data_IF_636207984454
#
_entry.id   IF_636207984454
#
_cell.length_a   1.000
_cell.length_b   1.000
_cell.length_c   1.000
_cell.angle_alpha   90.00
_cell.angle_beta   90.00
_cell.angle_gamma   90.00
#
_symmetry.space_group_name_H-M   'P 1'
#
loop_
_entity.id
_entity.type
_entity.pdbx_description
1 polymer ?
#
# COMPACT_ATOMS: atom_id res chain seq x y z
N UNK A 1 -26.73 11.40 -15.16
CA UNK A 1 -25.33 10.70 -14.67
C UNK A 1 -24.26 11.90 -14.17
N UNK A 2 -24.48 11.89 -12.95
CA UNK A 2 -23.48 12.38 -11.83
C UNK A 2 -22.59 13.24 -12.33
N UNK A 3 -21.71 13.86 -12.80
CA UNK A 3 -20.63 14.15 -13.23
C UNK A 3 -19.23 14.31 -11.94
N UNK A 4 -18.63 13.45 -11.99
CA UNK A 4 -17.59 12.93 -11.33
C UNK A 4 -16.16 13.74 -11.54
N UNK A 5 -16.58 14.10 -9.84
CA UNK A 5 -15.54 15.35 -9.64
C UNK A 5 -14.09 14.80 -9.66
N UNK A 6 -13.30 14.94 -10.24
CA UNK A 6 -11.78 14.05 -9.96
C UNK A 6 -10.53 14.46 -9.20
N UNK A 7 -10.94 14.88 -8.66
CA UNK A 7 -9.47 16.30 -7.59
C UNK A 7 -9.06 15.42 -6.41
N UNK A 8 -8.53 14.13 -6.46
CA UNK A 8 -8.42 13.33 -5.14
C UNK A 8 -6.86 13.83 -4.79
N UNK A 9 -5.76 14.46 -4.90
CA UNK A 9 -5.04 15.06 -4.07
C UNK A 9 -5.59 15.47 -2.61
N UNK A 10 -6.83 15.48 -2.53
CA UNK A 10 -7.12 15.86 -0.90
C UNK A 10 -8.00 16.06 -0.53
N UNK A 11 -8.70 14.75 -1.45
CA UNK A 11 -10.61 14.50 -0.81
C UNK A 11 -10.95 14.25 0.05
N UNK A 12 -9.63 13.76 1.27
CA UNK A 12 -10.28 13.24 2.56
C UNK A 12 -9.69 14.75 2.99
N UNK A 13 -9.26 15.72 2.94
CA UNK A 13 -9.38 17.35 3.69
C UNK A 13 -10.48 18.59 3.14
N UNK A 14 -10.67 18.25 1.30
CA UNK A 14 -11.79 18.98 1.47
C UNK A 14 -13.34 18.62 1.24
N UNK A 15 -13.83 19.06 2.31
CA UNK A 15 -15.32 18.28 2.56
C UNK A 15 -16.23 18.53 1.70
N UNK A 16 -16.40 19.47 0.98
CA UNK A 16 -17.65 19.65 -0.59
C UNK A 16 -17.06 17.99 -1.25
N UNK A 17 -15.90 17.52 -1.50
CA UNK A 17 -15.12 16.29 -2.30
C UNK A 17 -15.59 15.38 -1.23
N UNK A 18 -15.70 15.45 -0.53
CA UNK A 18 -15.80 14.20 0.70
C UNK A 18 -17.11 13.52 0.41
N UNK A 19 -17.77 14.81 1.11
CA UNK A 19 -20.09 14.97 0.26
C UNK A 19 -20.23 14.41 -0.45
N UNK A 20 -19.52 14.68 -1.95
CA UNK A 20 -19.62 14.47 -3.43
C UNK A 20 -19.44 12.77 -3.13
N UNK A 21 -18.62 12.58 -2.96
CA UNK A 21 -18.25 10.97 -2.64
C UNK A 21 -19.01 10.06 -1.94
N UNK A 22 -19.62 10.47 -0.67
CA UNK A 22 -20.17 10.12 0.01
C UNK A 22 -21.81 9.87 -0.88
N UNK A 23 -22.19 10.81 -1.37
CA UNK A 23 -23.20 10.68 -2.38
C UNK A 23 -23.37 9.87 -3.45
N UNK A 24 -22.41 9.73 -4.09
CA UNK A 24 -22.29 9.35 -5.27
C UNK A 24 -22.49 7.42 -5.15
N UNK A 25 -21.64 7.28 -3.65
CA UNK A 25 -22.01 5.80 -2.79
C UNK A 25 -23.47 5.63 -2.56
N UNK A 26 -23.79 6.43 -1.80
CA UNK A 26 -25.23 6.01 -1.55
C UNK A 26 -26.11 6.39 -2.68
N UNK A 27 -26.46 7.42 -3.86
CA UNK A 27 -27.28 7.33 -4.94
C UNK A 27 -27.00 5.54 -5.34
N UNK A 28 -25.39 5.25 -5.82
CA UNK A 28 -24.98 4.49 -6.88
C UNK A 28 -25.49 2.96 -6.34
N UNK A 29 -25.80 2.41 -4.53
CA UNK A 29 -25.78 1.62 -3.93
C UNK A 29 -27.28 1.77 -4.03
N UNK A 30 -27.69 3.02 -3.83
CA UNK A 30 -29.40 2.86 -3.83
C UNK A 30 -30.15 2.21 -4.58
N UNK A 31 -29.42 2.64 -6.19
CA UNK A 31 -29.76 1.84 -6.83
C UNK A 31 -29.85 0.41 -7.32
N UNK A 32 -29.14 -0.06 -6.73
CA UNK A 32 -28.92 -1.50 -6.71
C UNK A 32 -29.49 -2.06 -5.41
N UNK A 33 -29.87 -1.37 -4.28
CA UNK A 33 -30.50 -2.41 -3.23
C UNK A 33 -32.16 -2.13 -3.65
N UNK A 34 -32.82 -3.26 -3.43
CA UNK A 34 -34.00 -3.19 -3.46
C UNK A 34 -34.90 -3.01 -1.86
N UNK A 35 -34.17 -2.14 -1.13
CA UNK A 35 -34.24 -1.72 0.26
C UNK A 35 -34.18 0.31 0.58
N UNK A 36 -34.74 0.77 1.46
CA UNK A 36 -34.36 1.76 1.77
C UNK A 36 -32.64 1.63 2.47
N UNK A 37 -31.70 2.14 2.29
CA UNK A 37 -30.56 2.58 2.97
C UNK A 37 -30.78 2.46 4.48
N UNK A 38 -29.84 1.53 5.44
CA UNK A 38 -29.61 1.66 6.62
C UNK A 38 -28.57 2.07 6.90
N UNK A 39 -27.77 3.01 7.75
CA UNK A 39 -26.33 3.52 7.68
C UNK A 39 -26.03 1.93 8.76
N UNK A 40 -24.68 1.83 8.42
CA UNK A 40 -24.53 0.26 9.40
C UNK A 40 -23.19 0.78 10.45
N UNK A 41 -22.69 1.59 10.26
CA UNK A 41 -21.15 1.84 10.84
C UNK A 41 -21.55 3.61 11.15
N UNK A 42 -21.17 3.47 12.28
CA UNK A 42 -21.07 5.30 12.64
C UNK A 42 -19.96 5.61 12.27
N UNK A 43 -19.67 6.94 11.81
CA UNK A 43 -18.41 7.44 11.28
C UNK A 43 -18.54 8.69 12.11
N UNK A 44 -18.32 9.14 13.12
CA UNK A 44 -18.55 9.66 14.16
C UNK A 44 -17.76 9.74 15.68
N UNK A 45 -17.32 10.47 15.81
CA UNK A 45 -16.78 10.75 17.44
C UNK A 45 -17.26 10.88 18.30
N UNK A 46 -17.57 10.60 19.82
CA UNK A 46 -18.31 10.50 20.87
C UNK A 46 -18.86 11.82 20.80
N UNK A 47 -17.87 13.09 20.25
CA UNK A 47 -18.45 14.12 20.75
C UNK A 47 -19.93 14.84 19.46
N UNK A 48 -19.69 13.44 18.68
CA UNK A 48 -20.59 13.81 17.25
C UNK A 48 -20.01 14.36 16.01
N UNK A 49 -18.71 14.56 16.33
CA UNK A 49 -18.14 15.38 15.10
C UNK A 49 -17.94 13.80 14.03
N UNK A 50 -18.13 14.26 12.81
CA UNK A 50 -17.70 13.19 11.58
C UNK A 50 -15.92 12.95 11.72
N UNK A 51 -15.88 11.55 11.52
CA UNK A 51 -14.07 11.06 11.22
C UNK A 51 -14.17 11.53 9.24
N UNK A 52 -13.28 12.04 9.08
CA UNK A 52 -12.76 12.51 7.50
C UNK A 52 -11.89 11.71 7.31
N UNK A 53 -11.88 10.20 7.42
CA UNK A 53 -10.61 9.38 7.32
C UNK A 53 -10.40 8.68 6.11
N UNK A 54 -11.79 8.27 5.38
CA UNK A 54 -12.69 7.29 4.66
C UNK A 54 -12.63 6.23 4.89
N UNK A 55 -13.12 5.84 6.14
CA UNK A 55 -13.07 4.48 7.00
C UNK A 55 -14.12 4.24 8.14
N UNK A 56 -15.10 4.66 7.53
CA UNK A 56 -15.92 4.21 6.26
C UNK A 56 -16.32 5.51 5.28
N UNK A 57 -16.09 5.40 4.21
CA UNK A 57 -16.25 6.58 3.34
C UNK A 57 -17.80 6.48 2.82
N UNK A 58 -18.03 5.16 3.10
CA UNK A 58 -19.81 4.68 3.08
C UNK A 58 -20.04 3.55 3.65
N UNK A 59 -21.47 2.78 4.26
CA UNK A 59 -21.52 2.11 4.71
C UNK A 59 -22.97 1.62 4.77
N UNK A 60 -23.92 0.92 4.81
CA UNK A 60 -25.13 0.82 4.63
C UNK A 60 -25.63 -0.95 5.08
N UNK A 61 -26.29 -1.54 5.54
CA UNK A 61 -27.21 -2.36 5.39
C UNK A 61 -28.40 -2.05 3.66
N UNK A 62 -28.00 -3.55 3.08
CA UNK A 62 -28.68 -3.27 1.65
C UNK A 62 -29.65 -4.25 1.84
N UNK A 63 -29.87 -5.30 2.46
CA UNK A 63 -30.56 -6.29 2.70
C UNK A 63 -30.89 -6.99 3.93
N UNK A 64 -31.83 -7.30 3.90
CA UNK A 64 -31.74 -8.79 5.35
C UNK A 64 -30.41 -9.27 5.35
N UNK A 65 -29.81 -9.47 7.05
CA UNK A 65 -28.26 -10.62 6.81
C UNK A 65 -26.92 -9.75 5.50
N UNK A 66 -27.30 -8.71 5.27
CA UNK A 66 -26.46 -7.75 4.30
C UNK A 66 -25.63 -6.64 4.40
N UNK A 67 -24.89 -6.06 4.42
CA UNK A 67 -24.55 -4.94 5.00
C UNK A 67 -22.94 -4.77 3.50
N UNK A 68 -22.66 -3.54 3.50
CA UNK A 68 -21.60 -2.82 2.57
C UNK A 68 -20.69 -1.91 3.58
N UNK A 69 -19.54 -2.35 3.09
CA UNK A 69 -18.64 -1.09 3.93
C UNK A 69 -17.82 -0.71 2.81
N UNK A 70 -17.79 1.03 2.48
CA UNK A 70 -16.67 1.59 1.01
C UNK A 70 -15.50 2.11 2.06
N UNK A 71 -14.63 1.80 1.62
CA UNK A 71 -13.32 2.63 2.26
C UNK A 71 -12.59 3.17 1.53
N UNK A 72 -12.42 4.24 1.01
CA UNK A 72 -11.69 5.25 0.27
C UNK A 72 -10.50 5.82 0.82
N UNK A 73 -9.47 5.80 0.12
CA UNK A 73 -8.08 5.99 0.66
C UNK A 73 -7.35 7.48 -0.71
N UNK A 74 -6.92 8.10 -0.40
CA UNK A 74 -5.79 8.82 -1.51
C UNK A 74 -4.89 8.23 -2.36
N UNK A 75 -4.91 8.69 -3.76
CA UNK A 75 -3.93 7.83 -4.87
C UNK A 75 -2.43 7.53 -4.24
N UNK A 76 -1.98 6.38 -4.35
CA UNK A 76 -1.00 5.95 -3.81
C UNK A 76 -0.21 4.40 -4.61
N UNK A 77 0.60 4.95 -5.24
CA UNK A 77 0.78 4.07 -6.32
C UNK A 77 1.28 2.36 -5.39
N UNK A 78 1.88 2.66 -3.93
CA UNK A 78 2.47 1.53 -3.07
C UNK A 78 1.59 1.33 -1.91
N UNK A 79 0.43 1.89 -2.24
CA UNK A 79 -1.12 0.81 -1.40
C UNK A 79 -1.97 0.92 -2.33
N UNK A 80 -2.40 -0.65 -1.77
CA UNK A 80 -3.54 -1.62 -2.90
C UNK A 80 -4.63 -0.26 -3.54
N UNK A 81 -4.71 -0.56 -4.39
CA UNK A 81 -5.27 0.30 -5.80
C UNK A 81 -6.86 -0.15 -5.46
N UNK A 82 -7.10 -1.30 -5.03
CA UNK A 82 -8.46 -2.20 -4.92
C UNK A 82 -8.40 -3.09 -3.93
N UNK A 83 -8.83 -3.16 -2.98
CA UNK A 83 -9.09 -5.29 -2.32
C UNK A 83 -10.35 -5.02 -1.48
N UNK A 84 -10.67 -5.96 -1.47
CA UNK A 84 -12.14 -6.15 -0.80
C UNK A 84 -11.85 -7.77 0.52
N UNK A 85 -12.83 -7.97 0.91
CA UNK A 85 -13.05 -8.65 2.25
C UNK A 85 -14.56 -9.11 2.51
N UNK A 86 -14.25 -9.91 3.09
CA UNK A 86 -16.14 -10.46 4.07
C UNK A 86 -15.60 -10.28 5.66
N UNK A 87 -16.72 -9.65 6.07
CA UNK A 87 -16.83 -10.28 7.63
C UNK A 87 -18.09 -10.68 7.95
N UNK A 88 -17.66 -11.37 8.68
CA UNK A 88 -19.42 -12.02 9.26
C UNK A 88 -19.43 -11.45 11.04
N UNK A 89 -20.59 -10.82 11.16
CA UNK A 89 -21.14 -10.59 12.60
C UNK A 89 -22.04 -11.31 12.88
N UNK A 90 -22.36 -11.95 14.21
CA UNK A 90 -23.25 -12.27 14.87
C UNK A 90 -24.21 -11.19 15.64
N UNK A 91 -25.24 -11.35 15.36
CA UNK A 91 -26.78 -10.26 15.60
C UNK A 91 -27.61 -11.09 16.42
N UNK A 92 -28.19 -10.60 17.38
CA UNK A 92 -29.70 -11.16 17.64
C UNK A 92 -31.13 -11.59 16.73
N UNK A 93 -30.73 -11.23 15.69
CA UNK A 93 -31.42 -11.84 14.10
C UNK A 93 -30.95 -12.24 13.65
N UNK A 94 -29.56 -13.43 13.33
CA UNK A 94 -29.05 -14.20 12.75
C UNK A 94 -27.51 -13.67 12.39
N UNK A 95 -26.74 -14.05 11.60
CA UNK A 95 -25.48 -13.35 10.59
C UNK A 95 -25.78 -12.43 9.94
N UNK A 96 -25.00 -11.06 10.25
CA UNK A 96 -24.79 -10.28 9.30
C UNK A 96 -23.29 -10.71 8.38
N UNK A 97 -23.70 -10.58 7.40
CA UNK A 97 -22.32 -10.70 6.21
C UNK A 97 -22.26 -9.12 5.76
N UNK A 98 -20.99 -8.82 6.11
CA UNK A 98 -20.64 -7.35 5.41
C UNK A 98 -19.49 -7.40 4.30
N UNK A 99 -19.62 -6.78 3.08
CA UNK A 99 -18.49 -6.67 2.18
C UNK A 99 -17.94 -5.81 2.26
N UNK A 100 -16.87 -5.87 2.74
CA UNK A 100 -16.31 -4.48 2.30
C UNK A 100 -15.24 -4.41 1.32
N UNK A 101 -14.84 -2.81 0.50
CA UNK A 101 -14.33 -2.68 -0.19
C UNK A 101 -13.45 -1.45 -0.29
N UNK A 102 -12.16 -1.72 -0.09
CA UNK A 102 -11.28 -0.75 -0.12
C UNK A 102 -10.65 -0.15 -1.43
N UNK A 103 -10.97 1.12 -1.84
CA UNK A 103 -10.07 1.51 -3.18
C UNK A 103 -9.57 3.01 -3.06
N UNK A 104 -8.65 3.30 -4.05
CA UNK A 104 -8.27 4.38 -4.40
C UNK A 104 -9.30 4.37 -5.54
N UNK A 105 -9.44 6.06 -5.84
CA UNK A 105 -10.52 6.62 -6.77
C UNK A 105 -10.19 6.75 -7.81
N UNK A 106 -10.00 6.22 -8.67
CA UNK A 106 -9.63 5.24 -9.89
C UNK A 106 -11.25 5.43 -10.72
N UNK A 107 -11.25 5.21 -12.01
CA UNK A 107 -12.74 5.10 -12.65
C UNK A 107 -13.30 3.70 -12.84
N UNK A 108 -12.09 2.91 -13.38
CA UNK A 108 -11.82 1.70 -13.30
C UNK A 108 -12.58 0.44 -11.91
N UNK A 109 -12.20 1.35 -10.95
CA UNK A 109 -12.31 1.28 -9.23
C UNK A 109 -13.69 1.29 -8.69
N UNK A 110 -13.92 2.28 -9.08
CA UNK A 110 -15.37 2.39 -9.11
C UNK A 110 -16.51 1.72 -10.00
N UNK A 111 -16.23 1.46 -10.92
CA UNK A 111 -17.15 0.86 -11.84
C UNK A 111 -17.18 -0.89 -11.60
N UNK A 112 -15.86 -1.56 -11.05
CA UNK A 112 -15.32 -2.95 -10.44
C UNK A 112 -16.02 -2.73 -9.37
N UNK A 113 -16.28 -2.23 -8.35
CA UNK A 113 -16.84 -1.96 -6.88
C UNK A 113 -18.27 -2.13 -7.25
N UNK A 114 -18.83 -1.38 -8.23
CA UNK A 114 -20.29 -1.36 -8.25
C UNK A 114 -20.85 -2.67 -8.97
N UNK A 115 -20.01 -3.26 -10.07
CA UNK A 115 -20.43 -4.60 -10.42
C UNK A 115 -20.20 -6.00 -9.09
N UNK A 116 -19.08 -5.77 -8.60
CA UNK A 116 -19.13 -6.72 -7.36
C UNK A 116 -20.02 -6.74 -6.25
N UNK A 117 -20.60 -5.28 -5.77
CA UNK A 117 -21.58 -5.13 -4.97
C UNK A 117 -23.20 -5.21 -5.32
N UNK A 118 -23.04 -5.24 -6.89
CA UNK A 118 -24.85 -5.89 -7.35
C UNK A 118 -24.21 -7.48 -7.43
N UNK A 119 -23.70 -8.13 -7.41
CA UNK A 119 -23.40 -9.58 -7.80
C UNK A 119 -23.41 -9.71 -5.90
N UNK A 120 -22.71 -9.22 -5.24
CA UNK A 120 -22.93 -9.46 -3.44
C UNK A 120 -24.50 -9.53 -3.24
N UNK A 121 -24.69 -8.30 -3.81
CA UNK A 121 -26.72 -8.41 -3.45
C UNK A 121 -27.44 -9.80 -4.19
N UNK A 122 -26.61 -10.32 -5.29
CA UNK A 122 -27.36 -11.29 -5.90
C UNK A 122 -27.29 -12.89 -5.32
N UNK A 123 -25.55 -12.68 -4.67
CA UNK A 123 -25.54 -13.45 -3.43
C UNK A 123 -24.31 -14.31 -4.66
N UNK A 124 -23.52 -14.18 -5.62
CA UNK A 124 -22.56 -14.51 -6.69
C UNK A 124 -21.20 -14.51 -7.23
N UNK A 125 -21.14 -13.50 -5.97
CA UNK A 125 -19.84 -12.26 -6.09
C UNK A 125 -18.53 -13.07 -6.24
N UNK A 126 -18.24 -14.37 -4.99
CA UNK A 126 -16.84 -14.84 -4.91
C UNK A 126 -15.96 -14.75 -6.01
N UNK A 127 -16.00 -15.45 -7.25
CA UNK A 127 -15.12 -15.79 -8.00
C UNK A 127 -14.97 -14.17 -8.88
N UNK A 128 -15.82 -13.05 -8.93
CA UNK A 128 -15.78 -11.42 -9.14
C UNK A 128 -14.84 -11.28 -8.31
N UNK A 129 -15.50 -11.46 -6.89
CA UNK A 129 -14.19 -10.89 -5.62
C UNK A 129 -12.68 -10.84 -5.90
N UNK A 130 -12.39 -12.26 -6.15
CA UNK A 130 -11.17 -13.01 -6.25
C UNK A 130 -10.14 -12.53 -7.59
N UNK A 131 -11.27 -12.57 -8.35
CA UNK A 131 -10.23 -11.69 -9.73
C UNK A 131 -10.18 -10.81 -9.38
N UNK A 132 -10.82 -10.11 -9.07
CA UNK A 132 -10.34 -8.51 -8.76
C UNK A 132 -9.70 -8.55 -7.90
N UNK A 133 -9.45 -8.83 -6.76
CA UNK A 133 -7.82 -8.80 -5.57
C UNK A 133 -6.99 -9.45 -6.36
N UNK A 134 -7.01 -10.23 -7.01
CA UNK A 134 -5.94 -11.16 -7.59
C UNK A 134 -5.38 -9.87 -8.99
N UNK A 135 -6.18 -9.14 -9.69
CA UNK A 135 -5.40 -7.95 -10.65
C UNK A 135 -5.32 -7.15 -9.82
N UNK A 136 -5.95 -6.13 -9.13
CA UNK A 136 -5.12 -5.33 -8.46
C UNK A 136 -3.98 -5.56 -7.75
N UNK A 137 -3.80 -6.47 -6.74
CA UNK A 137 -2.86 -7.11 -5.74
C UNK A 137 -1.58 -7.09 -6.84
N UNK A 138 -1.51 -7.89 -8.18
CA UNK A 138 -0.83 -7.62 -9.15
C UNK A 138 -0.56 -6.38 -9.55
N UNK A 139 -1.23 -5.54 -9.85
CA UNK A 139 -0.77 -3.49 -10.18
C UNK A 139 0.22 -3.53 -8.63
N UNK A 140 -0.51 -3.36 -7.40
CA UNK A 140 0.33 -2.71 -6.62
C UNK A 140 1.74 -3.57 -6.35
N UNK A 141 1.73 -4.75 -6.14
CA UNK A 141 3.21 -5.32 -6.07
C UNK A 141 4.33 -5.23 -6.99
N UNK A 142 3.63 -4.81 -8.86
CA UNK A 142 4.54 -4.41 -9.65
C UNK A 142 4.92 -3.01 -9.23
N UNK A 143 3.99 -2.20 -8.85
CA UNK A 143 4.16 -0.68 -8.07
C UNK A 143 6.00 -0.67 -7.35
N UNK A 144 5.15 -1.96 -6.53
CA UNK A 144 6.33 -1.69 -4.66
C UNK A 144 7.53 -2.34 -5.48
N UNK A 145 7.94 -3.11 -6.55
CA UNK A 145 9.14 -4.28 -6.85
C UNK A 145 9.72 -2.63 -7.23
N UNK A 146 8.88 -2.63 -8.77
CA UNK A 146 9.88 -1.14 -9.18
C UNK A 146 10.19 0.31 -8.27
N UNK A 147 9.17 0.45 -7.58
CA UNK A 147 9.90 1.66 -6.39
C UNK A 147 11.43 1.19 -5.39
N UNK A 148 10.98 0.31 -5.31
CA UNK A 148 12.28 -0.80 -4.61
C UNK A 148 13.64 -0.75 -5.53
N UNK A 149 13.36 -1.51 -6.70
CA UNK A 149 14.20 -1.51 -7.72
C UNK A 149 15.21 0.08 -8.23
N UNK A 150 14.27 0.81 -8.50
CA UNK A 150 14.70 2.44 -8.58
C UNK A 150 15.80 3.26 -7.34
N UNK A 151 14.70 2.76 -6.24
CA UNK A 151 15.71 2.99 -4.69
C UNK A 151 16.80 2.99 -5.16
N UNK A 152 17.29 1.51 -4.93
CA UNK A 152 18.48 0.63 -5.07
C UNK A 152 19.61 1.37 -6.36
N UNK A 153 19.07 1.66 -7.03
CA UNK A 153 19.54 1.97 -8.69
C UNK A 153 19.66 3.35 -8.13
N UNK A 154 19.50 4.27 -7.84
CA UNK A 154 19.49 5.64 -7.36
C UNK A 154 20.59 6.01 -6.32
N UNK A 155 20.40 4.90 -5.28
CA UNK A 155 21.40 5.47 -3.94
C UNK A 155 22.49 4.76 -4.19
N UNK A 156 22.93 3.68 -5.87
CA UNK A 156 24.13 3.26 -5.70
C UNK A 156 24.61 2.33 -4.92
N UNK A 157 23.54 1.30 -4.48
CA UNK A 157 24.30 -0.14 -3.42
C UNK A 157 25.82 -0.49 -4.79
N UNK A 158 26.64 0.40 -4.43
CA UNK A 158 27.86 -0.70 -4.51
C UNK A 158 28.44 -0.82 -3.29
N UNK A 159 28.93 -1.60 -2.68
CA UNK A 159 29.45 -2.33 -1.39
C UNK A 159 29.90 -1.49 -0.25
N UNK A 160 30.32 -0.35 -0.92
CA UNK A 160 31.31 0.89 0.06
C UNK A 160 30.33 2.06 0.14
N UNK A 161 29.07 2.46 -0.30
CA UNK A 161 28.48 3.82 -0.23
C UNK A 161 27.74 4.13 0.96
N UNK A 162 27.20 2.60 1.40
CA UNK A 162 25.90 2.91 2.38
C UNK A 162 26.76 2.90 3.87
N UNK A 163 28.11 2.23 3.64
CA UNK A 163 28.70 1.68 5.45
C UNK A 163 29.45 3.30 6.11
N UNK A 164 29.26 3.39 7.13
CA UNK A 164 29.94 4.35 7.53
C UNK A 164 31.62 4.16 8.19
N UNK A 165 32.02 5.09 8.08
CA UNK A 165 33.32 4.98 8.64
C UNK A 165 33.47 5.60 10.17
N UNK A 166 34.07 5.28 11.22
CA UNK A 166 34.49 6.09 12.69
C UNK A 166 35.00 7.43 12.52
N UNK A 167 35.49 7.73 11.14
CA UNK A 167 36.55 8.97 11.39
C UNK A 167 35.15 9.61 10.55
N UNK A 168 34.54 9.18 9.83
CA UNK A 168 33.37 10.57 8.93
C UNK A 168 32.36 10.61 10.21
N UNK A 169 32.09 9.34 10.76
CA UNK A 169 30.91 9.91 11.55
C UNK A 169 31.08 10.60 12.85
N UNK A 170 32.25 10.48 13.35
CA UNK A 170 32.91 11.46 14.40
C UNK A 170 33.12 12.51 13.85
N UNK A 171 33.59 13.35 12.73
CA UNK A 171 33.78 14.15 12.36
C UNK A 171 32.76 15.26 11.51
N UNK A 172 31.37 14.16 11.81
CA UNK A 172 30.14 15.24 11.48
C UNK A 172 29.93 14.29 9.85
N UNK A 173 30.75 14.19 8.80
CA UNK A 173 30.87 14.16 7.48
C UNK A 173 29.97 12.81 7.05
N UNK A 174 28.94 12.36 7.43
CA UNK A 174 27.67 11.41 7.04
C UNK A 174 26.70 12.12 6.40
N UNK A 175 26.07 11.44 5.44
CA UNK A 175 24.66 12.04 4.75
C UNK A 175 23.47 12.00 5.71
N UNK A 176 23.31 12.18 6.06
CA UNK A 176 21.44 12.55 7.10
C UNK A 176 20.20 12.76 5.58
N UNK A 177 19.96 12.93 4.77
CA UNK A 177 19.67 12.97 3.91
C UNK A 177 19.73 11.85 3.31
N UNK A 178 20.65 11.08 3.37
CA UNK A 178 20.54 9.72 2.73
C UNK A 178 19.43 8.53 3.72
N UNK A 179 19.98 9.05 5.43
CA UNK A 179 19.17 8.23 6.37
C UNK A 179 17.93 8.79 6.20
N UNK A 180 17.26 9.75 6.00
CA UNK A 180 15.63 10.25 5.12
C UNK A 180 15.39 9.70 4.28
N UNK A 181 15.82 9.52 2.80
CA UNK A 181 15.79 8.72 2.09
C UNK A 181 15.10 7.14 2.47
N UNK A 182 16.35 6.44 3.43
CA UNK A 182 15.80 4.86 3.88
C UNK A 182 14.35 5.09 4.27
N UNK A 183 14.37 5.60 5.72
CA UNK A 183 13.05 6.13 6.37
C UNK A 183 12.00 6.45 5.69
N UNK A 184 11.89 6.87 4.99
CA UNK A 184 10.58 7.41 3.78
C UNK A 184 10.57 6.35 3.03
N UNK A 185 11.30 5.20 2.44
CA UNK A 185 11.08 4.15 1.80
C UNK A 185 10.93 3.27 2.85
N UNK A 186 11.45 3.11 3.85
CA UNK A 186 11.17 2.12 5.32
C UNK A 186 9.23 2.73 5.17
N UNK A 187 8.91 3.57 5.39
CA UNK A 187 7.65 3.87 5.81
C UNK A 187 6.77 3.79 4.81
N UNK A 188 6.95 4.39 3.36
CA UNK A 188 6.72 3.93 2.46
C UNK A 188 6.09 2.44 1.86
N UNK A 189 6.83 1.84 2.59
CA UNK A 189 6.73 0.19 1.90
C UNK A 189 6.46 -0.51 3.08
N UNK A 190 5.07 -0.36 3.56
CA UNK A 190 4.61 -1.72 4.90
C UNK A 190 4.19 -2.98 4.55
N UNK A 191 3.93 -3.24 5.55
CA UNK A 191 4.10 -5.18 5.18
C UNK A 191 2.72 -5.59 5.03
N UNK A 192 1.60 -4.83 5.58
CA UNK A 192 0.34 -4.91 4.87
C UNK A 192 -0.29 -5.03 3.37
N UNK A 193 -0.51 -6.51 3.15
CA UNK A 193 -1.37 -6.89 1.75
C UNK A 193 -0.72 -7.32 1.51
N UNK A 194 1.05 -7.20 1.02
CA UNK A 194 1.34 -7.83 -0.22
C UNK A 194 1.11 -9.56 -0.34
N UNK A 195 0.36 -9.83 -1.03
CA UNK A 195 0.03 -11.30 -1.85
C UNK A 195 0.94 -11.32 -3.31
N UNK A 196 1.92 -11.71 -3.24
CA UNK A 196 2.03 -11.90 -4.70
C UNK A 196 1.64 -12.97 -5.17
N UNK A 197 1.90 -13.48 -6.55
CA UNK A 197 1.30 -14.49 -7.09
C UNK A 197 2.57 -15.83 -7.08
N UNK A 198 3.83 -15.26 -6.84
CA UNK A 198 4.73 -16.10 -6.21
C UNK A 198 5.21 -15.79 -5.30
N UNK A 199 5.28 -16.71 -3.91
CA UNK A 199 5.30 -17.15 -2.97
C UNK A 199 6.85 -16.90 -2.96
N UNK A 200 7.98 -17.13 -4.04
CA UNK A 200 9.81 -16.57 -4.04
C UNK A 200 9.62 -15.93 -3.99
N UNK A 201 9.29 -14.82 -4.84
CA UNK A 201 9.20 -13.38 -4.88
C UNK A 201 8.90 -12.86 -3.66
N UNK A 202 7.47 -12.75 -3.08
CA UNK A 202 7.20 -12.50 -1.96
C UNK A 202 8.43 -12.70 -0.74
N UNK A 203 8.29 -13.65 -0.84
CA UNK A 203 9.77 -14.04 0.12
C UNK A 203 10.84 -13.35 0.64
N UNK A 204 11.28 -12.60 -0.85
CA UNK A 204 12.62 -12.12 -0.73
C UNK A 204 12.27 -10.91 -1.04
N UNK A 205 11.36 -10.37 -0.94
CA UNK A 205 10.58 -8.67 -1.08
C UNK A 205 10.44 -8.33 0.15
N UNK A 206 9.83 -9.71 1.17
CA UNK A 206 9.64 -8.85 2.80
C UNK A 206 10.83 -9.15 3.51
N UNK A 207 12.14 -9.97 2.61
CA UNK A 207 13.16 -9.98 3.55
C UNK A 207 13.69 -8.78 2.93
N UNK A 208 14.06 -7.78 1.88
CA UNK A 208 14.62 -6.60 2.05
C UNK A 208 13.87 -5.35 2.68
N UNK A 209 12.40 -5.99 2.87
CA UNK A 209 11.67 -4.61 3.46
C UNK A 209 11.52 -4.69 5.21
N UNK A 210 12.15 -5.98 5.33
CA UNK A 210 12.48 -6.04 6.77
C UNK A 210 13.68 -5.55 7.42
N UNK A 211 14.87 -5.68 5.80
CA UNK A 211 16.30 -5.17 6.24
C UNK A 211 16.35 -3.90 6.65
N UNK A 212 15.85 -3.04 5.64
CA UNK A 212 15.46 -1.39 5.23
C UNK A 212 14.25 -1.19 7.00
N UNK A 213 13.82 -2.10 7.34
CA UNK A 213 13.06 -1.72 8.52
C UNK A 213 14.28 -1.96 9.77
N UNK A 214 14.75 -2.48 9.83
CA UNK A 214 15.89 -2.96 10.77
C UNK A 214 17.07 -1.31 10.80
N UNK A 215 17.62 -1.39 9.38
CA UNK A 215 18.17 -0.01 9.25
C UNK A 215 17.59 1.43 9.74
N UNK A 216 16.16 1.31 9.54
CA UNK A 216 15.23 2.63 9.86
C UNK A 216 15.24 2.60 11.77
N UNK A 217 15.22 1.50 12.24
CA UNK A 217 15.30 1.49 13.44
C UNK A 217 16.23 1.47 13.87
N UNK A 218 17.71 1.60 13.71
CA UNK A 218 19.15 1.96 13.82
C UNK A 218 19.20 3.46 13.68
N UNK A 219 18.73 4.05 12.42
CA UNK A 219 19.30 5.55 12.08
C UNK A 219 18.24 6.50 12.92
N UNK A 220 16.99 5.91 13.43
CA UNK A 220 15.78 6.48 14.23
C UNK A 220 16.63 6.21 15.58
N UNK A 221 17.70 5.69 16.35
CA UNK A 221 17.48 5.63 17.52
C UNK A 221 16.37 4.88 18.53
N UNK A 222 16.05 3.65 17.81
CA UNK A 222 14.99 3.03 18.28
C UNK A 222 13.21 4.14 18.32
N UNK A 223 13.39 4.92 17.11
CA UNK A 223 12.58 6.21 17.34
C UNK A 223 12.35 6.70 18.19
N UNK A 224 13.43 7.32 18.66
CA UNK A 224 13.53 8.03 19.44
C UNK A 224 14.04 9.42 19.22
N UNK A 225 14.71 9.33 17.80
CA UNK A 225 15.01 10.30 17.01
C UNK A 225 14.03 10.45 15.70
N UNK A 226 13.07 11.30 15.19
CA UNK A 226 12.42 11.24 14.16
C UNK A 226 12.70 12.64 12.90
N UNK A 227 13.48 11.58 12.17
CA UNK A 227 14.32 12.36 11.28
C UNK A 227 13.52 13.88 9.92
N UNK A 228 12.23 13.28 10.25
CA UNK A 228 11.25 14.44 9.49
C UNK A 228 11.60 15.73 10.16
N UNK A 229 11.95 15.64 11.29
CA UNK A 229 12.29 17.29 11.79
C UNK A 229 13.78 18.09 11.39
N UNK A 230 13.79 19.27 11.57
CA UNK A 230 14.69 20.02 11.36
C UNK A 230 16.14 20.16 11.74
N UNK A 231 16.75 19.10 12.25
CA UNK A 231 17.93 18.56 13.63
C UNK A 231 19.00 18.90 12.75
N UNK A 232 20.17 19.30 13.50
CA UNK A 232 21.76 19.23 13.20
C UNK A 232 22.27 17.87 13.18
N UNK A 233 23.26 17.93 12.52
CA UNK A 233 24.21 16.41 12.55
C UNK A 233 24.54 16.88 13.93
N UNK A 234 25.08 17.71 14.68
CA UNK A 234 25.48 17.79 16.16
C UNK A 234 24.54 17.24 16.95
N UNK A 235 23.45 17.51 16.76
CA UNK A 235 22.06 16.98 17.89
C UNK A 235 22.39 15.58 17.77
N UNK A 236 22.01 15.11 16.18
CA UNK A 236 22.29 13.75 15.89
C UNK A 236 22.97 12.92 16.76
N UNK A 237 24.47 13.08 16.92
CA UNK A 237 25.61 12.84 17.32
C UNK A 237 25.38 12.55 18.57
N UNK A 238 24.93 13.94 19.44
CA UNK A 238 24.52 13.89 20.72
C UNK A 238 23.39 12.84 21.01
N UNK A 239 22.44 12.18 20.23
CA UNK A 239 21.77 11.41 20.88
C UNK A 239 22.17 10.22 20.53
N UNK A 240 22.99 9.75 19.46
CA UNK A 240 23.62 8.62 19.33
C UNK A 240 24.71 8.40 20.34
N UNK A 241 25.26 9.44 20.72
CA UNK A 241 26.06 9.07 22.33
C UNK A 241 25.17 8.92 23.52
N UNK A 242 23.69 9.26 23.66
CA UNK A 242 23.49 9.34 24.65
C UNK A 242 22.41 7.68 24.52
N UNK A 243 22.46 7.07 23.71
CA UNK A 243 21.46 5.89 23.17
C UNK A 243 22.97 4.77 23.12
N UNK A 244 23.76 5.46 22.36
CA UNK A 244 24.98 4.15 22.40
C UNK A 244 25.97 4.00 23.18
N UNK A 245 26.40 2.92 24.12
CA UNK A 245 27.50 3.17 24.76
C UNK A 245 29.10 3.64 24.14
N UNK A 246 28.93 3.62 22.64
CA UNK A 246 29.53 4.32 21.32
C UNK A 246 29.27 4.55 20.35
N UNK A 247 30.18 5.37 19.92
CA UNK A 247 29.90 5.53 17.93
C UNK A 247 30.63 4.17 17.36
N UNK A 248 30.96 3.78 18.11
CA UNK A 248 31.73 2.38 17.37
C UNK A 248 30.47 1.17 16.89
N UNK A 249 29.73 1.18 18.44
CA UNK A 249 28.47 0.35 18.80
C UNK A 249 27.55 0.49 17.73
N UNK A 250 27.09 2.28 17.53
CA UNK A 250 26.32 2.36 16.55
C UNK A 250 26.74 2.05 15.11
N UNK A 251 27.95 2.44 14.91
CA UNK A 251 28.38 2.25 13.28
C UNK A 251 28.48 0.70 12.67
N UNK A 252 28.83 -0.25 13.96
CA UNK A 252 28.84 -1.89 13.92
C UNK A 252 27.55 -2.37 13.33
N UNK A 253 26.49 -1.43 14.16
CA UNK A 253 25.04 -2.39 13.67
C UNK A 253 24.60 -2.34 12.89
N UNK A 254 24.82 -0.19 12.15
CA UNK A 254 24.42 -0.10 11.15
C UNK A 254 24.97 -0.79 10.06
N UNK A 255 25.91 -1.10 9.95
CA UNK A 255 27.40 -1.59 8.87
C UNK A 255 26.68 -2.76 8.83
N UNK A 256 26.63 -3.60 10.09
CA UNK A 256 26.30 -4.73 9.83
C UNK A 256 24.87 -5.47 9.14
N UNK A 257 23.80 -4.55 9.22
CA UNK A 257 22.45 -4.17 8.89
C UNK A 257 22.59 -3.95 7.55
N UNK A 258 23.14 -2.97 7.03
CA UNK A 258 23.80 -2.75 5.58
C UNK A 258 24.02 -3.85 4.93
N UNK A 259 24.98 -4.58 5.21
CA UNK A 259 25.67 -6.01 4.48
C UNK A 259 24.79 -6.91 4.45
N UNK A 260 23.71 -6.95 5.36
CA UNK A 260 22.48 -8.13 5.43
C UNK A 260 21.29 -7.80 4.55
N UNK A 261 20.94 -6.56 4.75
CA UNK A 261 20.38 -5.45 3.22
C UNK A 261 20.96 -5.83 1.91
N UNK A 262 22.20 -6.17 1.63
CA UNK A 262 22.96 -5.92 0.25
C UNK A 262 22.74 -7.75 0.10
N UNK A 263 23.37 -8.43 0.41
CA UNK A 263 22.66 -9.26 0.01
C UNK A 263 21.44 -10.27 -0.18
N UNK A 264 20.14 -9.92 0.74
CA UNK A 264 18.99 -9.84 0.64
C UNK A 264 18.71 -9.51 -0.93
N UNK A 265 19.17 -8.11 -1.36
CA UNK A 265 18.66 -7.08 -2.69
C UNK A 265 19.10 -8.03 -3.53
N UNK A 266 20.23 -8.33 -3.55
CA UNK A 266 21.00 -9.48 -4.98
C UNK A 266 20.22 -10.55 -4.74
N UNK A 267 19.59 -11.38 -3.81
CA UNK A 267 19.01 -12.64 -3.71
C UNK A 267 17.26 -12.33 -4.50
N UNK A 268 16.95 -11.22 -3.80
CA UNK A 268 15.26 -10.61 -4.96
C UNK A 268 15.91 -10.38 -6.13
N UNK A 269 16.74 -9.75 -6.57
CA UNK A 269 17.23 -9.04 -7.86
C UNK A 269 17.00 -10.38 -8.51
N UNK A 270 17.88 -11.58 -8.18
CA UNK A 270 18.94 -13.00 -8.87
C UNK A 270 16.69 -13.63 -9.28
N UNK A 271 16.25 -13.24 -7.96
CA UNK A 271 15.00 -13.68 -7.95
C UNK A 271 13.95 -13.28 -9.09
N UNK A 272 13.91 -12.12 -9.11
CA UNK A 272 13.34 -11.77 -10.13
C UNK A 272 13.58 -11.69 -11.44
N UNK A 273 15.26 -12.24 -11.77
CA UNK A 273 15.71 -12.10 -13.64
C UNK A 273 15.60 -13.62 -13.60
N UNK A 274 15.13 -14.70 -12.56
CA UNK A 274 14.64 -15.80 -12.99
C UNK A 274 13.28 -15.81 -13.08
N UNK A 275 12.56 -15.43 -12.73
CA UNK A 275 11.41 -14.98 -13.22
C UNK A 275 10.82 -14.55 -14.30
N UNK A 276 11.15 -13.52 -14.85
CA UNK A 276 11.48 -13.11 -16.56
C UNK A 276 11.94 -13.72 -17.12
N UNK A 277 13.03 -14.72 -16.82
CA UNK A 277 13.53 -15.91 -17.99
C UNK A 277 12.58 -17.06 -18.22
N UNK A 278 11.88 -17.09 -16.94
CA UNK A 278 10.51 -18.63 -17.29
C UNK A 278 9.40 -17.96 -18.14
N UNK A 279 8.95 -16.40 -17.66
CA UNK A 279 7.99 -16.17 -18.40
C UNK A 279 8.53 -16.16 -19.50
N UNK A 280 9.28 -16.00 -19.83
CA UNK A 280 9.88 -16.10 -21.49
C UNK A 280 9.87 -16.91 -22.06
N UNK A 281 10.24 -17.92 -21.32
CA UNK A 281 9.92 -19.02 -22.14
C UNK A 281 8.91 -20.06 -21.98
N UNK A 282 7.54 -19.22 -21.54
CA UNK A 282 6.88 -19.86 -21.25
C UNK A 282 5.55 -19.05 -22.41
N UNK A 283 6.28 -18.07 -22.93
CA UNK A 283 5.41 -17.59 -24.07
C UNK A 283 5.99 -18.41 -25.70
N UNK A 284 4.78 -19.10 -25.76
CA UNK A 284 5.05 -19.71 -27.14
C UNK A 284 4.82 -18.72 -28.09
N UNK A 285 5.04 -18.29 -28.83
CA UNK A 285 5.28 -17.22 -29.93
C UNK A 285 3.24 -17.23 -30.48
N UNK A 286 2.33 -16.31 -30.06
CA UNK A 286 1.30 -15.81 -30.17
C UNK A 286 1.37 -15.45 -31.31
N UNK A 287 1.41 -15.82 -32.79
CA UNK A 287 1.49 -15.41 -34.20
C UNK A 287 -0.23 -15.25 -33.88
N UNK A 288 -0.30 -13.76 -33.63
CA UNK A 288 -1.55 -12.31 -33.69
C UNK A 288 -2.25 -12.80 -35.26
N UNK A 289 -3.07 -13.70 -35.49
CA UNK A 289 -3.67 -13.66 -37.16
C UNK A 289 -4.62 -12.33 -36.92
N UNK A 290 -3.83 -11.98 -38.05
CA UNK A 290 -4.65 -10.38 -38.70
C UNK A 290 -5.86 -10.37 -38.22
N UNK A 291 -6.38 -9.28 -37.56
CA UNK A 291 -7.89 -9.19 -37.46
C UNK A 291 -8.13 -8.76 -38.17
N UNK A 292 -9.47 -8.93 -39.71
CA UNK A 292 -9.54 -8.73 -40.71
C UNK A 292 -10.16 -6.81 -40.27
N UNK A 293 -9.75 -6.23 -41.74
CA UNK A 293 -10.13 -4.79 -41.43
C UNK A 293 -11.10 -4.52 -41.24
N UNK A 294 -12.68 -5.43 -41.86
CA UNK A 294 -13.99 -4.99 -41.80
C UNK A 294 -14.21 -5.41 -40.38
N UNK A 295 -13.33 -5.39 -39.00
CA UNK A 295 -14.04 -4.99 -37.65
C UNK A 295 -13.95 -3.73 -36.86
N UNK A 296 -13.23 -2.75 -38.10
CA UNK A 296 -12.55 -1.58 -38.09
C UNK A 296 -13.71 -0.47 -38.73
N UNK A 297 -14.37 -0.60 -38.81
CA UNK A 297 -15.32 0.27 -39.71
C UNK A 297 -16.97 0.43 -38.76
#
# INVERSE_FOLDING_TARGET
>A
MMEYNADFKKFLKAEGIYRTNQEFWRSSIQGLSKIALKDWVKNEYGNGDEIRDGNPLFSAKIAVGKAIRIIQSSRDALKPVWASWNNTYSADNGELHELVVALQPYKETYLDSLQLVEQFVSGGYSELQDKLNLHYNGQTNRNRIKYLENFFERTGLQENSWNLSVSKFRKAEFDLNFFKKIMNVSQALLFYESKFGNKAVEREYQSVVNGLRKINKTITINAKYDLEYKWSKKEYLHLVHKYYPSPKTFISRYNKEVDALEVRVERFAKTLRNQAVAAAKKRKPIFYLPVPEEQLR
#
